data_IF_525674829949
#
_entry.id   IF_525674829949
#
_cell.length_a   1.000
_cell.length_b   1.000
_cell.length_c   1.000
_cell.angle_alpha   90.00
_cell.angle_beta   90.00
_cell.angle_gamma   90.00
#
_symmetry.space_group_name_H-M   'P 1'
#
loop_
_entity.id
_entity.type
_entity.pdbx_description
1 polymer ?
#
# COMPACT_ATOMS: atom_id res chain seq x y z
N UNK A 1 -67.09 45.80 -3.75
CA UNK A 1 -65.68 44.78 -5.05
C UNK A 1 -64.70 45.69 -5.43
N UNK A 2 -63.63 44.97 -5.21
CA UNK A 2 -62.65 44.03 -4.60
C UNK A 2 -61.30 43.70 -4.21
N UNK A 3 -61.05 43.01 -3.57
CA UNK A 3 -59.99 43.22 -2.58
C UNK A 3 -58.56 43.14 -3.42
N UNK A 4 -57.52 43.56 -3.11
CA UNK A 4 -55.96 43.18 -3.65
C UNK A 4 -54.98 42.74 -2.59
N UNK A 5 -55.26 42.03 -2.51
CA UNK A 5 -53.62 40.66 -1.55
C UNK A 5 -52.60 40.63 -2.49
N UNK A 6 -51.29 40.44 -1.87
CA UNK A 6 -50.42 39.45 -2.19
C UNK A 6 -49.79 39.92 -3.31
N UNK A 7 -48.23 40.05 -3.27
CA UNK A 7 -47.72 39.61 -2.21
C UNK A 7 -45.97 39.92 -2.27
N UNK A 8 -45.39 39.63 -1.15
CA UNK A 8 -43.96 40.23 -0.77
C UNK A 8 -43.25 40.04 -2.04
N UNK A 9 -41.90 40.48 -2.39
CA UNK A 9 -40.79 40.35 -3.00
C UNK A 9 -39.59 39.65 -2.34
N UNK A 10 -39.30 38.74 -1.57
CA UNK A 10 -38.39 38.11 -1.24
C UNK A 10 -37.78 37.42 -2.10
N UNK A 11 -36.78 38.49 -2.46
CA UNK A 11 -35.64 37.74 -2.96
C UNK A 11 -34.86 36.69 -2.34
N UNK A 12 -34.87 35.00 -2.31
CA UNK A 12 -34.31 34.29 -1.98
C UNK A 12 -32.90 34.49 -2.51
N UNK A 13 -31.94 34.56 -2.02
CA UNK A 13 -30.21 34.45 -2.32
C UNK A 13 -29.75 33.45 -2.22
N UNK A 14 -29.05 32.84 -3.22
CA UNK A 14 -28.72 31.31 -3.42
C UNK A 14 -27.67 31.10 -2.30
N UNK A 15 -28.03 29.85 -1.49
CA UNK A 15 -26.91 29.31 -0.70
C UNK A 15 -25.53 29.00 -1.24
N UNK A 16 -24.79 29.55 -0.73
CA UNK A 16 -22.98 29.37 -0.97
C UNK A 16 -22.85 28.23 -0.95
N UNK A 17 -22.57 27.03 -1.80
CA UNK A 17 -21.91 25.93 -1.58
C UNK A 17 -20.72 26.03 -0.63
N UNK A 18 -20.48 25.51 0.08
CA UNK A 18 -18.86 25.76 1.15
C UNK A 18 -18.02 24.51 -0.02
N UNK A 19 -17.43 24.77 -0.51
CA UNK A 19 -16.50 23.69 -1.32
C UNK A 19 -15.83 22.83 -0.13
N UNK A 20 -16.67 21.41 -0.11
CA UNK A 20 -16.14 20.37 0.25
C UNK A 20 -14.12 19.93 0.29
N UNK A 21 -13.88 20.09 1.29
CA UNK A 21 -12.26 19.67 1.14
C UNK A 21 -12.56 18.04 0.65
N UNK A 22 -12.06 17.44 -0.15
CA UNK A 22 -11.76 15.99 -0.66
C UNK A 22 -11.15 15.44 0.48
N UNK A 23 -11.78 14.28 0.79
CA UNK A 23 -11.81 13.23 1.97
C UNK A 23 -9.97 13.17 1.33
N UNK A 24 -9.09 12.94 2.44
CA UNK A 24 -8.03 12.63 2.10
C UNK A 24 -8.18 11.37 2.23
N UNK A 25 -7.89 10.57 1.14
CA UNK A 25 -7.88 9.42 1.01
C UNK A 25 -6.21 8.89 1.66
N UNK A 26 -6.19 8.63 2.68
CA UNK A 26 -5.11 7.57 3.42
C UNK A 26 -4.57 6.21 2.50
N UNK A 27 -3.51 6.47 2.04
CA UNK A 27 -3.07 5.47 0.40
C UNK A 27 -2.57 4.42 1.32
N UNK A 28 -2.48 3.61 1.90
CA UNK A 28 -1.66 2.74 2.74
C UNK A 28 -0.02 2.62 2.17
N UNK A 29 0.93 2.58 3.07
CA UNK A 29 2.56 2.91 2.03
C UNK A 29 2.81 1.38 1.40
N UNK A 30 3.56 1.29 0.30
CA UNK A 30 3.46 0.33 -0.44
C UNK A 30 4.76 -0.54 0.56
N UNK A 31 4.95 -1.94 0.52
CA UNK A 31 4.86 -2.92 0.83
C UNK A 31 6.59 -2.87 0.57
N UNK A 32 7.49 -3.24 1.71
CA UNK A 32 9.31 -3.18 1.17
C UNK A 32 9.49 -4.42 0.11
N UNK A 33 8.53 -5.50 -0.31
CA UNK A 33 8.62 -6.12 -1.64
C UNK A 33 7.96 -5.53 -2.54
N UNK A 34 7.43 -4.36 -2.62
CA UNK A 34 6.71 -4.02 -3.30
C UNK A 34 7.80 -2.90 -3.94
N UNK A 35 8.21 -2.33 -2.91
CA UNK A 35 9.22 -1.34 -3.44
C UNK A 35 10.92 -1.96 -4.43
N UNK A 36 11.34 -2.89 -3.64
CA UNK A 36 12.34 -3.34 -4.16
C UNK A 36 11.83 -4.22 -5.76
N UNK A 37 10.97 -4.70 -6.04
CA UNK A 37 10.31 -5.37 -7.23
C UNK A 37 10.51 -4.15 -8.49
N UNK A 38 9.78 -2.75 -7.95
CA UNK A 38 9.67 -1.54 -8.33
C UNK A 38 11.27 -0.74 -9.17
N UNK A 39 12.16 -1.17 -8.30
CA UNK A 39 13.46 -0.94 -7.92
C UNK A 39 14.22 -1.15 -9.15
N UNK A 40 13.76 -2.78 -9.46
CA UNK A 40 14.54 -3.97 -10.04
C UNK A 40 13.95 -3.38 -11.89
N UNK A 41 12.93 -2.80 -11.86
CA UNK A 41 12.20 -3.07 -13.04
C UNK A 41 12.62 -1.71 -13.41
N UNK A 42 13.09 0.02 -12.39
CA UNK A 42 13.58 0.89 -12.71
C UNK A 42 14.68 1.06 -13.13
N UNK A 43 15.65 -0.35 -12.47
CA UNK A 43 17.05 0.05 -13.15
C UNK A 43 17.02 -0.68 -14.42
N UNK A 44 16.31 -1.88 -14.54
CA UNK A 44 15.99 -2.38 -16.55
C UNK A 44 16.13 -1.38 -17.40
N UNK A 45 14.64 -0.60 -17.10
CA UNK A 45 14.45 0.54 -17.77
C UNK A 45 15.15 1.59 -18.13
N UNK A 46 16.01 2.18 -17.09
CA UNK A 46 17.45 2.84 -17.27
C UNK A 46 18.23 2.90 -17.95
N UNK A 47 19.13 1.29 -18.21
CA UNK A 47 19.94 1.11 -18.62
C UNK A 47 19.59 0.69 -19.60
N UNK A 48 18.12 0.56 -20.21
CA UNK A 48 17.85 0.12 -21.75
C UNK A 48 17.84 1.50 -21.93
N UNK A 49 17.35 3.14 -21.56
CA UNK A 49 17.30 4.36 -22.14
C UNK A 49 18.59 4.63 -22.54
N UNK A 50 19.43 4.22 -21.31
CA UNK A 50 20.97 4.59 -21.37
C UNK A 50 21.64 4.15 -23.21
N UNK A 51 21.29 3.13 -22.69
CA UNK A 51 21.52 2.14 -24.15
C UNK A 51 20.87 2.88 -25.48
N UNK A 52 19.87 3.11 -25.90
CA UNK A 52 18.93 3.49 -26.54
C UNK A 52 19.65 5.18 -26.85
N UNK A 53 20.09 6.18 -25.91
CA UNK A 53 20.37 7.40 -25.88
C UNK A 53 21.80 7.28 -26.43
N UNK A 54 22.46 5.92 -26.66
CA UNK A 54 24.12 6.04 -26.84
C UNK A 54 23.67 5.84 -28.59
N UNK A 55 22.84 4.81 -28.93
CA UNK A 55 22.39 4.73 -30.22
C UNK A 55 21.62 5.66 -31.11
N UNK A 56 21.09 6.30 -30.52
CA UNK A 56 20.32 7.56 -30.93
C UNK A 56 21.32 8.94 -31.60
N UNK A 57 22.43 9.14 -30.62
CA UNK A 57 23.35 9.77 -30.56
C UNK A 57 24.34 9.74 -31.75
N UNK A 58 24.86 7.95 -31.59
CA UNK A 58 25.52 7.29 -32.92
C UNK A 58 24.66 7.79 -34.58
N UNK A 59 23.66 7.44 -34.31
CA UNK A 59 22.73 7.45 -35.76
C UNK A 59 22.98 9.20 -35.76
N UNK A 60 22.61 10.32 -34.90
CA UNK A 60 22.57 11.46 -34.96
C UNK A 60 24.19 12.26 -35.71
N UNK A 61 25.19 11.43 -35.35
CA UNK A 61 26.63 11.67 -35.87
C UNK A 61 26.87 10.76 -37.11
N UNK A 62 26.10 9.62 -37.32
CA UNK A 62 26.14 9.02 -38.92
C UNK A 62 25.26 9.85 -40.09
N UNK A 63 24.45 10.60 -39.54
CA UNK A 63 23.75 11.83 -40.69
C UNK A 63 23.70 12.98 -40.26
N UNK A 64 24.86 13.17 -39.62
CA UNK A 64 25.33 14.68 -39.15
C UNK A 64 24.41 15.58 -39.30
N UNK A 65 23.25 14.91 -38.65
CA UNK A 65 22.27 15.71 -38.03
C UNK A 65 21.90 16.02 -36.72
N UNK A 66 22.23 17.41 -36.06
CA UNK A 66 22.32 17.38 -34.46
C UNK A 66 20.62 17.56 -33.90
N UNK A 67 20.26 17.12 -33.57
CA UNK A 67 18.77 17.28 -32.42
C UNK A 67 19.17 17.29 -31.25
N UNK A 68 20.05 18.69 -30.42
CA UNK A 68 19.81 18.91 -29.35
C UNK A 68 18.51 18.49 -28.40
N UNK A 69 17.41 19.37 -28.55
CA UNK A 69 16.45 19.43 -28.02
C UNK A 69 16.14 18.17 -27.75
N UNK A 70 16.08 16.57 -28.88
CA UNK A 70 15.83 15.36 -28.86
C UNK A 70 16.30 15.06 -27.58
N UNK A 71 17.72 15.08 -28.05
CA UNK A 71 18.77 14.52 -27.27
C UNK A 71 18.76 14.96 -25.29
N UNK A 72 18.32 16.32 -25.08
CA UNK A 72 17.90 16.90 -23.89
C UNK A 72 16.18 16.08 -23.28
N UNK A 73 15.68 15.92 -24.26
CA UNK A 73 14.15 15.56 -23.13
C UNK A 73 14.67 13.86 -23.43
N UNK A 74 15.85 12.98 -24.17
CA UNK A 74 15.80 11.53 -23.62
C UNK A 74 16.86 11.64 -22.59
N UNK A 75 17.64 12.49 -22.45
CA UNK A 75 18.17 12.42 -21.14
C UNK A 75 17.52 12.73 -19.75
N UNK A 76 16.21 13.83 -20.08
CA UNK A 76 15.28 14.18 -19.08
C UNK A 76 14.70 12.61 -18.52
N UNK A 77 14.08 12.08 -19.38
CA UNK A 77 13.94 10.69 -19.60
C UNK A 77 14.85 9.69 -18.17
N UNK A 78 15.42 9.84 -18.56
CA UNK A 78 16.76 9.15 -17.45
C UNK A 78 17.06 9.80 -16.54
N UNK A 79 17.11 10.78 -16.26
CA UNK A 79 17.45 11.73 -15.00
C UNK A 79 16.30 11.44 -14.14
N UNK A 80 14.49 11.40 -14.75
CA UNK A 80 13.80 11.04 -14.03
C UNK A 80 13.33 9.70 -13.40
N UNK A 81 13.87 8.57 -13.66
CA UNK A 81 14.46 6.89 -13.45
C UNK A 81 15.49 7.30 -12.30
N UNK A 82 16.03 7.48 -12.85
CA UNK A 82 17.19 8.14 -11.27
C UNK A 82 16.59 8.75 -10.02
N UNK A 83 16.31 10.01 -10.37
CA UNK A 83 15.40 10.38 -8.98
C UNK A 83 14.34 9.29 -8.47
N UNK A 84 13.33 8.74 -9.07
CA UNK A 84 12.84 7.96 -8.59
C UNK A 84 13.74 6.55 -8.21
N UNK A 85 14.68 6.09 -8.70
CA UNK A 85 15.41 4.97 -8.01
C UNK A 85 16.14 5.43 -6.72
N UNK A 86 16.75 6.64 -6.26
CA UNK A 86 16.93 7.29 -4.87
C UNK A 86 15.40 7.45 -4.16
N UNK A 87 14.39 7.91 -4.36
CA UNK A 87 13.40 7.93 -4.10
C UNK A 87 13.28 6.17 -2.96
N UNK A 88 13.10 5.12 -4.09
CA UNK A 88 12.79 3.97 -3.59
C UNK A 88 13.96 3.52 -2.71
N UNK A 89 15.38 3.94 -3.00
CA UNK A 89 16.19 3.66 -2.36
C UNK A 89 16.43 4.37 -0.28
N UNK A 90 15.89 5.43 -0.62
CA UNK A 90 15.34 6.31 0.51
C UNK A 90 14.20 5.98 1.13
N UNK A 91 13.07 4.92 0.44
CA UNK A 91 12.17 4.46 1.52
C UNK A 91 12.67 3.42 1.77
N UNK A 92 13.79 2.28 0.92
CA UNK A 92 14.50 1.20 1.81
C UNK A 92 15.08 1.29 2.70
N UNK A 93 16.07 2.37 2.41
CA UNK A 93 16.43 2.54 3.87
C UNK A 93 16.03 3.34 4.88
N UNK A 94 14.88 3.70 5.21
CA UNK A 94 13.90 4.07 5.89
C UNK A 94 13.32 2.70 6.78
N UNK A 95 12.80 1.76 5.84
CA UNK A 95 12.60 0.79 6.40
C UNK A 95 13.47 -0.22 7.23
N UNK A 96 14.67 -0.24 6.22
CA UNK A 96 15.49 -1.07 7.06
C UNK A 96 16.22 -0.55 8.54
N UNK A 97 16.47 0.89 8.32
CA UNK A 97 16.69 1.74 10.29
C UNK A 97 15.84 1.76 10.96
N UNK A 98 14.90 1.46 10.56
CA UNK A 98 13.36 1.19 11.37
C UNK A 98 13.31 0.61 12.09
N UNK A 99 14.16 -1.28 11.27
CA UNK A 99 14.27 -2.64 11.77
C UNK A 99 15.56 -2.59 12.16
N UNK A 100 16.31 -1.49 12.29
CA UNK A 100 17.32 -1.55 12.85
C UNK A 100 17.42 -0.92 14.71
N UNK A 101 16.99 0.04 14.57
CA UNK A 101 16.90 1.23 15.62
C UNK A 101 16.58 0.08 17.14
N UNK A 102 17.88 0.13 17.88
CA UNK A 102 17.57 -0.47 18.97
C UNK A 102 16.73 0.17 20.15
N UNK A 103 15.83 -1.02 20.07
CA UNK A 103 15.29 -0.20 21.56
C UNK A 103 15.74 -0.98 22.84
N UNK A 104 15.90 -0.35 23.54
CA UNK A 104 17.07 -0.81 25.16
C UNK A 104 15.49 -0.76 26.20
N UNK A 105 15.23 -1.59 26.79
CA UNK A 105 14.61 -1.84 27.53
C UNK A 105 15.17 -1.32 29.16
N UNK A 106 13.85 -0.66 30.12
CA UNK A 106 14.46 -0.44 31.42
C UNK A 106 15.05 -0.72 31.97
N UNK A 107 15.25 -2.57 31.89
CA UNK A 107 16.55 -2.98 32.56
C UNK A 107 17.88 -2.89 31.64
N UNK A 108 17.73 -1.86 31.00
CA UNK A 108 18.88 -1.72 30.44
C UNK A 108 19.63 -2.54 29.24
N UNK A 109 19.11 -3.48 29.21
CA UNK A 109 18.87 -5.10 27.80
C UNK A 109 18.67 -4.38 26.73
N UNK A 110 19.47 -4.67 25.42
CA UNK A 110 19.01 -4.55 24.06
C UNK A 110 18.02 -5.31 23.88
N UNK A 111 17.26 -4.77 23.17
CA UNK A 111 15.64 -5.67 22.37
C UNK A 111 15.53 -5.49 20.93
N UNK A 112 15.36 -6.86 20.30
CA UNK A 112 15.42 -6.78 19.38
C UNK A 112 13.62 -6.26 18.42
N UNK A 113 14.06 -5.70 16.96
CA UNK A 113 12.83 -5.54 16.86
C UNK A 113 11.58 -6.47 16.42
N UNK A 114 10.86 -5.84 16.86
CA UNK A 114 9.45 -6.66 16.98
C UNK A 114 9.16 -7.68 17.92
N UNK A 115 9.87 -7.43 19.55
CA UNK A 115 10.03 -8.13 20.64
C UNK A 115 8.50 -7.78 21.61
N UNK A 116 7.55 -7.96 22.03
CA UNK A 116 6.93 -7.77 23.19
C UNK A 116 6.96 -7.99 24.45
N UNK A 117 8.35 -8.67 24.24
CA UNK A 117 8.50 -9.19 26.16
C UNK A 117 10.16 -9.13 25.84
N UNK A 118 11.01 -8.58 26.65
CA UNK A 118 12.00 -8.26 27.43
C UNK A 118 12.79 -9.69 27.72
N UNK A 119 14.02 -10.07 26.75
CA UNK A 119 14.39 -11.61 26.89
C UNK A 119 15.17 -11.51 28.07
N UNK A 120 15.36 -10.64 28.84
CA UNK A 120 16.05 -10.05 30.54
C UNK A 120 15.35 -10.47 31.45
N UNK A 121 14.60 -9.42 31.13
CA UNK A 121 13.86 -9.36 32.48
C UNK A 121 12.16 -9.26 32.37
N UNK A 122 11.60 -9.82 31.23
CA UNK A 122 10.28 -10.15 30.98
C UNK A 122 9.14 -9.25 30.70
N UNK A 123 9.46 -8.44 31.44
CA UNK A 123 8.55 -7.33 31.15
C UNK A 123 8.46 -6.88 29.98
N UNK A 124 6.99 -6.08 29.39
CA UNK A 124 6.91 -5.81 28.22
C UNK A 124 7.59 -4.68 27.51
N UNK A 125 7.40 -4.68 26.40
CA UNK A 125 8.47 -3.67 25.92
C UNK A 125 7.82 -3.49 24.00
N UNK A 126 7.78 -2.48 23.90
CA UNK A 126 7.14 -1.91 22.52
C UNK A 126 6.11 -1.01 22.67
N UNK A 127 5.16 -0.67 22.06
CA UNK A 127 4.05 0.14 21.73
C UNK A 127 3.06 -1.02 21.77
N UNK A 128 3.24 -2.06 21.33
CA UNK A 128 1.98 -3.30 20.46
C UNK A 128 1.52 -3.64 22.24
N UNK A 129 0.05 -3.86 21.83
CA UNK A 129 -0.75 -4.43 23.06
C UNK A 129 -0.79 -5.80 23.34
N UNK A 130 -0.62 -5.91 24.82
CA UNK A 130 0.05 -6.51 25.53
C UNK A 130 -1.29 -7.08 26.55
N UNK A 131 -1.97 -8.28 26.83
CA UNK A 131 -3.29 -8.45 27.81
C UNK A 131 -2.89 -9.62 28.44
N UNK A 132 -3.99 -9.93 29.57
CA UNK A 132 -3.68 -10.85 30.09
C UNK A 132 -4.22 -11.84 29.82
N UNK A 133 -3.85 -13.52 29.64
CA UNK A 133 -4.49 -14.77 29.65
C UNK A 133 -5.79 -15.09 30.75
N UNK A 134 -7.05 -14.78 30.23
CA UNK A 134 -8.48 -15.36 30.89
C UNK A 134 -8.38 -16.16 32.14
N UNK A 135 -7.35 -17.36 31.46
CA UNK A 135 -7.29 -18.51 32.26
C UNK A 135 -6.04 -18.42 33.66
N UNK A 136 -5.05 -18.24 32.92
CA UNK A 136 -3.96 -17.85 33.67
C UNK A 136 -3.03 -17.36 34.05
N UNK A 137 -3.62 -15.93 33.71
CA UNK A 137 -2.97 -14.35 33.93
C UNK A 137 -1.57 -14.32 33.44
N UNK A 138 -1.42 -15.26 32.44
CA UNK A 138 0.25 -14.92 31.82
C UNK A 138 -0.17 -13.55 30.69
N UNK A 139 1.00 -12.99 30.80
CA UNK A 139 0.76 -11.78 29.55
C UNK A 139 1.03 -12.69 28.19
N UNK A 140 0.14 -12.50 27.08
CA UNK A 140 0.68 -12.74 25.81
C UNK A 140 0.35 -11.44 25.06
N UNK A 141 0.72 -11.37 23.52
CA UNK A 141 0.75 -10.09 22.58
C UNK A 141 -0.76 -10.23 22.45
N UNK A 142 -1.46 -9.07 22.18
CA UNK A 142 -3.16 -9.42 21.31
C UNK A 142 -3.30 -9.95 20.58
N UNK A 143 -2.64 -10.09 19.33
CA UNK A 143 -2.65 -10.65 18.60
C UNK A 143 -2.44 -12.64 18.62
N UNK A 144 -1.92 -13.22 19.96
CA UNK A 144 -1.80 -14.45 19.82
C UNK A 144 -2.76 -15.38 19.67
N UNK A 145 -3.12 -15.96 19.27
CA UNK A 145 -4.47 -16.99 19.16
C UNK A 145 -4.56 -17.54 20.61
N UNK A 146 -3.32 -18.32 20.94
CA UNK A 146 -3.13 -19.47 22.38
C UNK A 146 -2.24 -18.36 23.10
N UNK A 147 -2.62 -18.96 24.59
CA UNK A 147 -1.53 -18.43 25.90
C UNK A 147 -0.14 -19.86 25.43
N UNK A 148 0.72 -19.16 25.23
CA UNK A 148 2.19 -19.53 25.14
C UNK A 148 2.60 -20.99 26.61
N UNK A 149 1.77 -20.15 27.75
CA UNK A 149 1.81 -20.98 28.71
C UNK A 149 0.81 -21.79 29.43
N UNK A 150 -0.33 -21.60 29.10
CA UNK A 150 -1.62 -23.10 29.76
C UNK A 150 -2.20 -23.20 28.56
N UNK A 151 -2.04 -23.00 27.20
CA UNK A 151 -2.52 -23.50 25.99
C UNK A 151 -3.62 -23.01 26.09
N UNK A 152 -4.81 -22.02 26.64
CA UNK A 152 -6.27 -21.76 26.60
C UNK A 152 -5.75 -20.56 25.17
N UNK A 153 -7.13 -20.64 24.48
CA UNK A 153 -6.93 -20.15 23.72
C UNK A 153 -7.19 -18.34 23.93
N UNK A 154 -6.59 -17.81 23.49
CA UNK A 154 -6.76 -16.00 23.60
C UNK A 154 -8.46 -15.34 22.94
N UNK A 155 -8.75 -14.74 23.94
CA UNK A 155 -9.89 -13.71 23.19
C UNK A 155 -9.63 -13.06 21.97
N UNK A 156 -9.99 -13.83 20.81
CA UNK A 156 -9.69 -12.53 19.52
C UNK A 156 -10.68 -12.12 19.90
N UNK A 157 -10.16 -10.20 20.07
CA UNK A 157 -11.14 -9.13 19.62
C UNK A 157 -11.35 -9.14 18.43
N UNK A 158 -12.65 -9.54 17.22
CA UNK A 158 -12.78 -9.71 16.13
C UNK A 158 -13.14 -8.33 16.04
N UNK A 159 -12.31 -7.95 14.97
CA UNK A 159 -12.82 -6.88 13.79
C UNK A 159 -13.82 -6.74 13.79
N UNK A 160 -15.07 -6.39 14.11
CA UNK A 160 -16.29 -6.63 13.24
C UNK A 160 -16.24 -5.84 12.12
N UNK A 161 -16.45 -6.44 10.80
CA UNK A 161 -16.81 -5.82 9.61
C UNK A 161 -18.31 -5.83 9.84
N UNK A 162 -18.60 -4.19 9.71
CA UNK A 162 -19.78 -3.81 9.35
C UNK A 162 -20.82 -4.40 8.01
N UNK A 163 -20.95 -5.99 7.75
CA UNK A 163 -21.68 -6.04 6.61
C UNK A 163 -22.44 -5.17 6.18
N UNK A 164 -22.38 -4.61 5.26
CA UNK A 164 -24.33 -3.81 4.37
C UNK A 164 -24.57 -4.70 3.34
N UNK A 165 -25.45 -5.67 3.08
CA UNK A 165 -26.38 -5.83 2.11
C UNK A 165 -27.27 -5.18 1.22
N UNK A 166 -27.29 -6.15 0.09
CA UNK A 166 -28.38 -5.38 -0.82
C UNK A 166 -27.97 -3.87 -1.99
N UNK A 167 -27.97 -4.01 -3.11
CA UNK A 167 -29.20 -4.55 -3.66
C UNK A 167 -28.28 -5.27 -4.94
N UNK A 168 -29.46 -6.26 -5.95
CA UNK A 168 -29.45 -6.56 -7.22
C UNK A 168 -30.23 -5.92 -7.51
N UNK A 169 -29.21 -5.28 -9.18
CA UNK A 169 -30.06 -5.29 -10.51
C UNK A 169 -30.13 -6.27 -11.64
N UNK A 170 -31.11 -6.91 -11.76
CA UNK A 170 -30.92 -7.86 -13.05
C UNK A 170 -31.47 -7.15 -14.38
N UNK A 171 -30.29 -7.57 -15.07
CA UNK A 171 -30.49 -7.33 -16.87
C UNK A 171 -29.92 -8.35 -17.12
N UNK A 172 -31.17 -9.44 -17.81
CA UNK A 172 -31.16 -10.81 -18.42
C UNK A 172 -30.91 -10.09 -20.12
N UNK A 173 -29.69 -10.78 -20.55
CA UNK A 173 -29.44 -11.13 -21.50
C UNK A 173 -29.20 -11.96 -22.25
N UNK A 174 -29.68 -13.48 -23.13
CA UNK A 174 -29.95 -14.72 -23.42
C UNK A 174 -28.63 -15.41 -24.19
N UNK A 175 -28.29 -16.21 -23.03
CA UNK A 175 -27.56 -17.67 -23.85
C UNK A 175 -27.75 -17.88 -25.32
N UNK A 176 -26.58 -18.02 -26.13
CA UNK A 176 -26.07 -19.03 -27.01
C UNK A 176 -24.89 -20.08 -26.74
N UNK A 177 -25.45 -21.62 -26.70
CA UNK A 177 -25.09 -22.76 -25.98
C UNK A 177 -23.92 -23.19 -27.17
N UNK A 178 -23.13 -23.84 -27.03
CA UNK A 178 -21.80 -24.74 -27.44
C UNK A 178 -21.06 -25.37 -26.52
N UNK A 179 -21.37 -26.49 -26.20
CA UNK A 179 -21.00 -27.26 -25.24
C UNK A 179 -18.67 -28.04 -25.75
N UNK A 180 -17.98 -28.01 -25.06
CA UNK A 180 -17.16 -29.37 -25.11
C UNK A 180 -15.94 -29.23 -23.60
N UNK A 181 -16.21 -30.06 -22.99
CA UNK A 181 -16.14 -30.34 -21.41
C UNK A 181 -14.46 -30.40 -21.13
N UNK A 182 -13.80 -30.08 -20.52
CA UNK A 182 -12.50 -30.05 -19.73
C UNK A 182 -11.60 -30.95 -19.77
N UNK A 183 -10.35 -31.67 -20.46
CA UNK A 183 -9.95 -32.91 -20.05
C UNK A 183 -9.04 -32.36 -18.46
N UNK A 184 -8.58 -33.70 -17.87
CA UNK A 184 -8.22 -33.92 -16.59
C UNK A 184 -6.67 -33.41 -16.59
N UNK A 185 -5.99 -32.56 -15.99
CA UNK A 185 -5.14 -31.88 -15.32
C UNK A 185 -4.13 -33.12 -15.11
N UNK A 186 -2.69 -33.48 -15.45
CA UNK A 186 -2.13 -34.20 -14.93
C UNK A 186 -0.90 -33.42 -14.11
N UNK A 187 -0.55 -34.05 -13.28
CA UNK A 187 0.13 -33.40 -11.93
C UNK A 187 1.37 -33.52 -12.08
N UNK A 188 2.01 -32.13 -11.89
CA UNK A 188 3.40 -31.96 -12.20
C UNK A 188 4.48 -32.44 -11.54
N UNK A 189 4.25 -33.12 -10.67
CA UNK A 189 5.55 -34.03 -10.08
C UNK A 189 5.48 -35.39 -9.87
N UNK A 190 5.68 -35.76 -11.61
CA UNK A 190 6.22 -37.13 -11.64
C UNK A 190 7.25 -36.72 -13.05
N UNK A 191 8.29 -36.04 -13.01
CA UNK A 191 9.60 -36.42 -13.49
C UNK A 191 10.55 -35.90 -12.30
#
# INVERSE_FOLDING_TARGET
>A
MARFSLLNRIGRRPRRDTPQQPASVFRRAPSPGALRRERRVILKAREERIRDLGGLTLEMYRHSTFRDELLIERCREIVALEERLHELDAMLAAVATARRAPTTCECGAPQPWGSHFCANCGRPVGAEPVVACESCGHPLPADAKFCASCGHPAADEEEQEPEAEDESDEEEVAAVAASEEPEPAVDPWER
#
